data_IF_254099837078
#
_entry.id   IF_254099837078
#
_cell.length_a   1.000
_cell.length_b   1.000
_cell.length_c   1.000
_cell.angle_alpha   90.00
_cell.angle_beta   90.00
_cell.angle_gamma   90.00
#
_symmetry.space_group_name_H-M   'P 1'
#
loop_
_entity.id
_entity.type
_entity.pdbx_description
1 polymer ?
#
# COMPACT_ATOMS: atom_id res chain seq x y z
N UNK A 1 -9.90 -41.56 -7.33
CA UNK A 1 -9.09 -41.13 -6.45
C UNK A 1 -8.21 -41.83 -5.86
N UNK A 2 -6.67 -41.40 -5.85
CA UNK A 2 -5.60 -42.22 -5.31
C UNK A 2 -5.80 -42.25 -3.74
N UNK A 3 -5.46 -42.82 -2.41
CA UNK A 3 -5.66 -42.42 -1.61
C UNK A 3 -4.13 -42.73 -1.31
N UNK A 4 -3.45 -41.92 -0.67
CA UNK A 4 -2.08 -42.50 -0.17
C UNK A 4 -1.83 -42.97 1.10
N UNK A 5 -1.36 -44.56 1.37
CA UNK A 5 -1.02 -45.28 2.30
C UNK A 5 0.55 -45.31 2.90
N UNK A 6 0.76 -45.75 3.90
CA UNK A 6 2.22 -45.70 4.02
C UNK A 6 2.27 -47.08 4.74
N UNK A 7 3.37 -47.59 4.69
CA UNK A 7 4.03 -48.84 5.62
C UNK A 7 5.35 -48.29 6.45
N UNK A 8 5.30 -49.10 7.72
CA UNK A 8 6.70 -48.71 8.23
C UNK A 8 7.63 -49.94 8.09
N UNK A 9 8.73 -49.01 7.54
CA UNK A 9 10.10 -50.00 7.24
C UNK A 9 11.18 -49.77 8.01
N UNK A 10 12.64 -49.67 7.65
CA UNK A 10 13.41 -49.37 8.37
C UNK A 10 14.89 -49.39 7.37
N UNK A 11 15.30 -48.40 7.06
CA UNK A 11 16.40 -48.38 6.20
C UNK A 11 18.08 -48.28 6.93
N UNK A 12 19.26 -48.64 6.47
CA UNK A 12 20.05 -48.65 6.74
C UNK A 12 20.97 -47.10 6.54
N UNK A 13 21.03 -46.68 7.48
CA UNK A 13 22.07 -45.60 7.68
C UNK A 13 23.40 -45.53 7.85
N UNK A 14 24.17 -45.21 6.66
CA UNK A 14 25.47 -45.78 6.64
C UNK A 14 26.71 -44.57 6.89
N UNK A 15 27.39 -43.99 7.99
CA UNK A 15 28.20 -43.24 8.32
C UNK A 15 29.50 -43.98 8.09
N UNK A 16 30.00 -42.89 7.13
CA UNK A 16 31.54 -43.49 6.79
C UNK A 16 32.34 -42.68 7.54
N UNK A 17 33.64 -42.92 7.46
CA UNK A 17 35.18 -42.63 7.86
C UNK A 17 36.11 -41.98 7.46
N UNK A 18 36.19 -42.74 6.33
CA UNK A 18 36.74 -41.92 5.44
C UNK A 18 35.90 -42.83 3.45
N UNK A 19 36.42 -41.99 2.57
CA UNK A 19 35.99 -42.64 1.45
C UNK A 19 35.55 -44.12 0.96
N UNK A 20 36.09 -44.78 1.55
CA UNK A 20 36.39 -46.34 1.52
C UNK A 20 35.89 -47.12 2.82
N UNK A 21 36.20 -46.81 4.09
CA UNK A 21 36.01 -47.16 5.31
C UNK A 21 34.26 -46.42 6.03
N UNK A 22 33.97 -47.52 6.42
CA UNK A 22 32.43 -47.74 6.82
C UNK A 22 32.55 -47.51 8.25
N UNK A 23 31.90 -45.83 9.29
CA UNK A 23 32.72 -46.20 10.75
C UNK A 23 31.33 -46.34 11.60
N UNK A 24 30.42 -46.51 10.97
CA UNK A 24 28.47 -47.44 11.46
C UNK A 24 28.07 -47.63 10.89
N UNK A 25 26.89 -48.62 10.78
CA UNK A 25 25.65 -48.50 10.12
C UNK A 25 24.36 -48.46 11.40
N UNK A 26 23.96 -47.85 11.00
CA UNK A 26 22.74 -47.88 12.03
C UNK A 26 21.22 -47.92 10.95
N UNK A 27 20.44 -49.28 11.91
CA UNK A 27 18.80 -49.43 11.18
C UNK A 27 18.37 -48.22 11.96
N UNK A 28 17.52 -47.67 11.07
CA UNK A 28 16.41 -46.55 11.42
C UNK A 28 14.89 -46.84 10.94
N UNK A 29 14.07 -46.31 12.13
CA UNK A 29 12.72 -46.59 11.21
C UNK A 29 12.36 -45.47 10.06
N UNK A 30 11.88 -45.87 9.38
CA UNK A 30 12.04 -44.95 7.96
C UNK A 30 9.84 -46.02 7.24
N UNK A 31 9.30 -44.29 7.44
CA UNK A 31 8.45 -44.43 6.79
C UNK A 31 8.20 -44.23 4.92
N UNK A 32 7.73 -45.46 4.69
CA UNK A 32 7.47 -45.74 3.03
C UNK A 32 6.16 -45.71 2.70
N UNK A 33 6.03 -44.37 1.69
CA UNK A 33 4.82 -43.86 1.34
C UNK A 33 3.93 -44.91 -0.06
N UNK A 34 3.24 -45.20 -0.45
CA UNK A 34 2.57 -45.87 -1.42
C UNK A 34 1.52 -45.01 -1.61
N UNK A 35 1.63 -45.18 -3.86
CA UNK A 35 2.79 -45.87 -4.03
C UNK A 35 3.51 -45.29 -4.01
N UNK A 36 4.90 -45.92 -4.72
CA UNK A 36 6.22 -44.78 -4.57
C UNK A 36 6.50 -43.88 -5.48
N UNK A 37 5.95 -44.06 -6.72
CA UNK A 37 5.69 -43.31 -7.41
C UNK A 37 4.76 -41.86 -7.63
N UNK A 38 4.54 -41.36 -6.22
CA UNK A 38 3.46 -40.49 -6.05
C UNK A 38 4.73 -38.87 -6.16
N UNK A 39 4.29 -38.36 -6.84
CA UNK A 39 4.80 -36.76 -7.42
C UNK A 39 4.13 -35.88 -6.80
N UNK A 40 4.44 -35.10 -5.32
CA UNK A 40 3.98 -33.88 -5.11
C UNK A 40 4.68 -32.79 -5.26
N UNK A 41 3.57 -32.22 -5.99
CA UNK A 41 3.70 -30.57 -6.83
C UNK A 41 3.18 -30.01 -5.73
N UNK A 42 3.88 -28.86 -5.40
CA UNK A 42 3.67 -27.49 -4.66
C UNK A 42 3.03 -26.38 -5.57
N UNK A 43 2.21 -25.74 -5.87
CA UNK A 43 1.85 -24.40 -6.52
C UNK A 43 1.38 -23.81 -5.33
N UNK A 44 1.63 -22.43 -5.80
CA UNK A 44 0.61 -20.98 -4.96
C UNK A 44 -0.87 -20.87 -5.74
N UNK A 45 -1.93 -21.01 -5.76
CA UNK A 45 -2.68 -20.67 -6.52
C UNK A 45 -2.78 -19.16 -6.38
N UNK A 46 -2.78 -18.70 -7.60
CA UNK A 46 -3.27 -17.29 -7.30
C UNK A 46 -4.35 -16.94 -7.20
N UNK A 47 -5.22 -16.43 -6.68
CA UNK A 47 -6.52 -15.81 -6.23
C UNK A 47 -6.70 -14.78 -7.32
N UNK A 48 -7.53 -14.79 -8.00
CA UNK A 48 -7.64 -13.96 -9.29
C UNK A 48 -9.30 -13.33 -8.98
N UNK A 49 -9.65 -13.68 -8.06
CA UNK A 49 -11.29 -13.20 -7.22
C UNK A 49 -10.93 -11.80 -7.08
N UNK A 50 -11.80 -10.80 -7.17
CA UNK A 50 -11.60 -9.78 -7.08
C UNK A 50 -13.15 -9.48 -5.82
N UNK A 51 -12.73 -8.98 -4.74
CA UNK A 51 -13.50 -8.81 -3.68
C UNK A 51 -13.07 -7.14 -3.54
N UNK A 52 -14.06 -6.50 -2.56
CA UNK A 52 -13.78 -4.85 -1.82
C UNK A 52 -13.46 -5.57 -0.35
N UNK A 53 -12.27 -5.50 -0.17
CA UNK A 53 -11.90 -5.52 1.33
C UNK A 53 -12.19 -4.76 2.46
N UNK A 54 -11.53 -3.26 2.02
CA UNK A 54 -11.47 -1.61 2.85
C UNK A 54 -11.34 -0.37 2.37
N UNK A 55 -12.01 0.12 3.26
CA UNK A 55 -11.58 1.58 2.68
C UNK A 55 -10.85 2.38 3.93
N UNK A 56 -9.66 3.04 3.71
CA UNK A 56 -8.93 4.01 4.91
C UNK A 56 -8.76 5.36 4.31
N UNK A 57 -9.18 6.19 5.15
CA UNK A 57 -8.42 7.43 5.06
C UNK A 57 -7.66 7.83 6.48
N UNK A 58 -6.31 7.42 6.37
CA UNK A 58 -5.55 7.92 7.39
C UNK A 58 -5.41 9.49 7.49
N UNK A 59 -5.11 10.12 6.50
CA UNK A 59 -4.75 11.39 6.62
C UNK A 59 -5.63 12.08 5.94
N UNK A 60 -6.17 13.20 6.18
CA UNK A 60 -7.99 14.20 6.02
C UNK A 60 -8.05 14.47 4.12
N UNK A 61 -6.35 14.71 3.42
CA UNK A 61 -6.28 14.73 2.03
C UNK A 61 -6.65 13.52 1.17
N UNK A 62 -6.44 12.27 1.75
CA UNK A 62 -7.10 11.21 0.59
C UNK A 62 -7.33 10.37 1.30
N UNK A 63 -7.82 9.21 0.55
CA UNK A 63 -7.94 8.06 1.24
C UNK A 63 -8.01 6.41 -0.23
N UNK A 64 -7.88 5.81 0.50
CA UNK A 64 -7.41 4.32 -0.37
C UNK A 64 -8.69 3.61 0.01
N UNK A 65 -8.96 2.64 -1.12
CA UNK A 65 -9.85 1.34 -1.57
C UNK A 65 -8.79 0.62 -1.65
N UNK A 66 -8.85 -0.76 -1.04
CA UNK A 66 -8.39 -2.22 -0.98
C UNK A 66 -9.20 -3.25 -1.58
N UNK A 67 -8.58 -3.83 -2.60
CA UNK A 67 -9.48 -4.95 -3.18
C UNK A 67 -8.62 -6.21 -3.06
N UNK A 68 -9.08 -7.39 -3.36
CA UNK A 68 -8.11 -8.59 -3.29
C UNK A 68 -7.32 -8.48 -4.98
N UNK A 69 -7.60 -8.35 -5.55
CA UNK A 69 -7.27 -8.18 -7.55
C UNK A 69 -7.70 -7.02 -7.84
N UNK A 70 -6.34 -6.84 -9.05
CA UNK A 70 -6.94 -5.57 -9.83
C UNK A 70 -7.70 -6.01 -10.60
N UNK A 71 -8.48 -4.46 -11.40
CA UNK A 71 -9.35 -4.75 -12.49
C UNK A 71 -8.61 -3.42 -13.24
N UNK A 72 -9.11 -3.94 -14.99
CA UNK A 72 -8.71 -2.97 -15.71
C UNK A 72 -9.70 -1.65 -15.71
N UNK A 73 -11.10 -1.88 -15.41
CA UNK A 73 -11.63 -0.31 -15.08
C UNK A 73 -11.93 -0.03 -13.51
N UNK A 74 -11.07 1.19 -13.33
CA UNK A 74 -11.28 1.52 -12.66
C UNK A 74 -12.52 1.52 -11.50
N UNK A 75 -13.42 1.94 -10.09
CA UNK A 75 -13.94 2.06 -9.78
C UNK A 75 -14.56 3.49 -9.76
N UNK A 76 -16.13 4.02 -9.76
CA UNK A 76 -16.85 4.97 -10.21
C UNK A 76 -17.50 5.12 -8.43
N UNK A 77 -17.16 6.82 -8.39
CA UNK A 77 -17.60 7.13 -6.56
C UNK A 77 -18.85 8.17 -7.17
N UNK A 78 -19.72 8.17 -6.43
CA UNK A 78 -20.57 8.85 -6.66
C UNK A 78 -20.88 9.67 -5.07
N UNK A 79 -20.89 11.17 -5.05
CA UNK A 79 -20.76 11.39 -3.93
C UNK A 79 -22.37 11.49 -3.16
N UNK A 80 -22.84 10.94 -1.83
CA UNK A 80 -23.98 11.08 -1.39
C UNK A 80 -24.36 12.60 -0.79
N UNK A 81 -23.10 13.20 0.30
CA UNK A 81 -22.76 14.03 0.66
C UNK A 81 -21.93 14.98 0.55
N UNK A 82 -21.20 15.10 -0.51
CA UNK A 82 -20.19 15.58 -1.50
C UNK A 82 -20.40 15.92 -2.95
N UNK A 83 -20.34 16.45 -3.48
CA UNK A 83 -20.01 16.60 -5.47
C UNK A 83 -18.97 15.61 -5.55
N UNK A 84 -19.01 14.80 -6.43
CA UNK A 84 -17.63 13.95 -6.70
C UNK A 84 -17.44 14.13 -7.54
N UNK A 85 -17.61 15.36 -9.01
CA UNK A 85 -17.04 16.31 -10.36
C UNK A 85 -16.14 16.35 -10.12
N UNK A 86 -14.72 15.91 -10.26
CA UNK A 86 -13.19 16.64 -10.77
C UNK A 86 -12.68 16.69 -9.17
N UNK A 87 -13.37 15.78 -8.39
CA UNK A 87 -13.24 15.87 -7.24
C UNK A 87 -12.18 15.22 -6.44
N UNK A 88 -11.12 14.32 -7.23
CA UNK A 88 -10.31 13.51 -6.60
C UNK A 88 -9.02 13.57 -8.40
N UNK A 89 -8.15 13.30 -7.44
CA UNK A 89 -6.66 12.86 -8.40
C UNK A 89 -6.61 11.28 -7.99
N UNK A 90 -6.75 10.65 -9.20
CA UNK A 90 -6.95 8.80 -8.79
C UNK A 90 -5.61 8.49 -9.09
N UNK A 91 -4.68 7.90 -8.13
CA UNK A 91 -3.35 7.06 -8.18
C UNK A 91 -3.65 5.88 -7.97
N UNK A 92 -3.64 4.79 -8.99
CA UNK A 92 -3.83 3.10 -8.92
C UNK A 92 -2.23 2.80 -8.70
N UNK A 93 -2.25 1.68 -8.15
CA UNK A 93 -0.91 0.75 -7.94
C UNK A 93 -1.01 0.36 -9.20
N UNK A 94 0.27 -0.19 -9.32
CA UNK A 94 0.84 -1.29 -10.63
C UNK A 94 -0.13 -1.96 -11.21
N UNK A 95 -0.69 -3.03 -10.00
CA UNK A 95 -1.48 -4.03 -10.33
C UNK A 95 -3.24 -3.63 -10.04
N UNK A 96 -3.27 -2.25 -9.66
CA UNK A 96 -4.83 -1.81 -9.36
C UNK A 96 -5.93 -2.45 -8.20
N UNK A 97 -5.15 -2.99 -7.13
CA UNK A 97 -5.56 -3.74 -6.55
C UNK A 97 -5.77 -2.57 -5.11
N UNK A 98 -5.37 -1.49 -5.19
CA UNK A 98 -5.00 -0.83 -4.23
C UNK A 98 -4.89 0.60 -4.92
N UNK A 99 -6.22 1.50 -4.34
CA UNK A 99 -6.66 2.83 -5.39
C UNK A 99 -6.39 4.08 -4.21
N UNK A 100 -5.74 5.03 -4.49
CA UNK A 100 -5.79 6.16 -3.50
C UNK A 100 -6.46 7.02 -4.14
N UNK A 101 -7.45 7.78 -3.63
CA UNK A 101 -8.18 8.99 -4.51
C UNK A 101 -7.60 10.61 -3.50
N UNK A 102 -6.97 10.86 -3.92
CA UNK A 102 -6.55 12.39 -3.34
C UNK A 102 -7.65 13.78 -3.05
N UNK A 103 -7.69 13.91 -2.40
CA UNK A 103 -9.28 15.42 -2.85
C UNK A 103 -8.77 16.65 -3.39
N UNK A 104 -9.09 16.98 -4.16
CA UNK A 104 -8.57 18.34 -4.70
C UNK A 104 -9.04 19.55 -3.80
N UNK A 105 -10.70 19.49 -3.42
CA UNK A 105 -11.44 20.49 -2.82
C UNK A 105 -10.62 20.03 -1.23
N UNK A 106 -10.33 21.61 -0.76
CA UNK A 106 -9.93 21.79 0.63
C UNK A 106 -11.24 21.67 1.42
N UNK A 107 -12.51 21.66 0.54
CA UNK A 107 -13.67 21.79 1.85
C UNK A 107 -13.72 20.42 1.94
N UNK A 108 -13.89 19.24 0.95
CA UNK A 108 -14.06 17.73 1.59
C UNK A 108 -12.62 17.50 1.90
N UNK A 109 -11.55 18.03 2.50
CA UNK A 109 -10.33 17.79 3.16
C UNK A 109 -10.54 17.67 4.57
N UNK A 110 -11.43 18.93 4.99
CA UNK A 110 -12.33 19.41 6.27
C UNK A 110 -13.48 18.91 6.55
N UNK A 111 -14.20 17.80 5.70
CA UNK A 111 -15.20 16.88 5.95
C UNK A 111 -14.63 15.47 6.52
N UNK A 112 -15.29 15.64 7.90
CA UNK A 112 -14.38 14.53 9.02
C UNK A 112 -15.25 13.10 8.04
N UNK A 113 -16.07 12.83 7.54
CA UNK A 113 -16.99 12.04 6.96
C UNK A 113 -17.36 12.19 5.45
N UNK A 114 -17.10 11.30 4.57
CA UNK A 114 -17.12 10.79 3.25
C UNK A 114 -18.19 9.74 2.80
N UNK A 115 -19.27 9.66 2.42
CA UNK A 115 -21.01 8.55 1.59
C UNK A 115 -20.79 9.14 0.66
N UNK A 116 -20.39 7.84 -0.09
CA UNK A 116 -20.91 7.62 -1.13
C UNK A 116 -20.94 6.59 -1.86
N UNK A 117 -21.44 5.95 -2.63
CA UNK A 117 -22.00 5.27 -3.64
C UNK A 117 -20.70 4.90 -4.49
N UNK A 118 -20.12 3.59 -4.17
CA UNK A 118 -18.97 3.14 -4.87
C UNK A 118 -19.69 1.87 -6.14
N UNK A 119 -19.34 2.12 -7.63
CA UNK A 119 -19.94 1.39 -8.63
C UNK A 119 -18.65 0.66 -8.53
N UNK A 120 -18.52 -0.83 -8.53
CA UNK A 120 -17.15 -1.18 -8.98
C UNK A 120 -17.62 -3.12 -9.50
N UNK A 121 -16.44 -3.56 -10.31
CA UNK A 121 -16.87 -5.11 -10.06
C UNK A 121 -16.28 -6.12 -8.96
N UNK A 122 -17.03 -6.77 -9.01
CA UNK A 122 -16.66 -8.09 -7.87
C UNK A 122 -16.84 -9.47 -9.04
N UNK A 123 -16.37 -10.40 -8.24
CA UNK A 123 -16.38 -11.43 -8.76
C UNK A 123 -17.46 -12.74 -7.84
N UNK A 124 -18.11 -12.91 -8.56
CA UNK A 124 -19.40 -13.48 -8.31
C UNK A 124 -18.89 -14.91 -7.97
N UNK A 125 -20.00 -15.95 -7.70
CA UNK A 125 -20.23 -17.37 -7.13
C UNK A 125 -19.71 -17.91 -8.44
N UNK A 126 -19.73 -17.86 -9.73
CA UNK A 126 -19.48 -18.40 -10.77
C UNK A 126 -18.24 -17.82 -11.66
N UNK A 127 -17.28 -17.47 -10.58
CA UNK A 127 -16.10 -16.73 -11.00
C UNK A 127 -16.19 -15.45 -12.45
N UNK A 128 -17.35 -14.93 -12.67
CA UNK A 128 -17.50 -14.15 -13.61
C UNK A 128 -17.13 -12.38 -12.60
N UNK A 129 -16.91 -11.73 -13.37
CA UNK A 129 -16.71 -10.12 -13.02
C UNK A 129 -18.03 -9.64 -13.28
N UNK A 130 -18.96 -9.19 -11.86
CA UNK A 130 -19.92 -8.26 -12.39
C UNK A 130 -20.08 -7.08 -11.80
N UNK A 131 -20.95 -6.26 -12.04
CA UNK A 131 -20.81 -4.40 -11.32
C UNK A 131 -21.86 -4.41 -10.22
N UNK A 132 -21.37 -4.10 -9.18
CA UNK A 132 -21.93 -3.74 -7.90
C UNK A 132 -21.99 -2.56 -7.40
N UNK A 133 -22.69 -1.90 -6.79
CA UNK A 133 -22.59 -0.76 -6.12
C UNK A 133 -22.87 -0.77 -4.64
N UNK A 134 -21.81 -0.19 -4.10
CA UNK A 134 -21.99 -0.34 -2.28
C UNK A 134 -22.32 1.11 -2.12
N UNK A 135 -23.07 1.07 -1.06
CA UNK A 135 -22.93 2.52 -0.20
C UNK A 135 -21.71 2.15 1.02
N UNK A 136 -20.46 3.30 0.91
CA UNK A 136 -19.28 3.24 1.42
C UNK A 136 -19.56 4.42 2.70
N UNK A 137 -19.06 4.56 3.73
CA UNK A 137 -19.20 5.79 4.57
C UNK A 137 -17.22 5.76 5.17
N UNK A 138 -16.85 6.37 4.47
CA UNK A 138 -15.22 6.63 5.28
C UNK A 138 -15.44 7.86 6.24
N UNK A 139 -14.27 7.33 7.38
CA UNK A 139 -14.09 8.68 8.63
C UNK A 139 -12.52 8.78 8.43
N UNK A 140 -12.52 10.19 8.54
CA UNK A 140 -10.77 10.49 8.76
C UNK A 140 -10.56 10.08 9.77
N UNK A 141 -9.30 9.11 10.32
CA UNK A 141 -8.34 9.37 11.29
C UNK A 141 -7.81 10.38 12.15
N UNK A 142 -7.96 11.31 10.90
CA UNK A 142 -7.30 13.09 11.44
C UNK A 142 -8.96 13.94 10.94
N UNK A 143 -9.13 14.19 12.09
CA UNK A 143 -10.65 14.63 12.40
C UNK A 143 -9.98 16.41 12.39
N UNK A 144 -10.96 16.73 11.45
CA UNK A 144 -10.67 18.66 11.82
C UNK A 144 -10.36 19.42 13.14
N UNK A 145 -11.02 18.79 14.27
CA UNK A 145 -10.37 19.46 15.24
C UNK A 145 -9.42 19.10 15.31
N UNK A 146 -9.09 17.92 15.34
CA UNK A 146 -7.54 17.89 15.86
C UNK A 146 -6.88 18.47 14.69
N UNK A 147 -6.74 18.63 13.74
CA UNK A 147 -5.81 19.05 12.66
C UNK A 147 -5.84 20.59 13.13
N UNK A 148 -7.09 21.34 13.78
CA UNK A 148 -7.52 22.66 13.88
C UNK A 148 -6.43 23.19 15.19
N UNK A 149 -6.90 22.09 16.09
CA UNK A 149 -5.60 22.40 17.59
C UNK A 149 -4.55 22.20 16.63
N UNK A 150 -3.49 21.46 16.36
CA UNK A 150 -2.65 21.22 15.99
C UNK A 150 -1.76 22.10 15.53
N UNK A 151 -2.34 22.85 14.40
CA UNK A 151 -1.86 24.00 13.33
C UNK A 151 -2.03 24.97 14.81
N UNK A 152 -3.22 25.28 15.72
CA UNK A 152 -3.19 26.43 16.53
C UNK A 152 -1.57 25.96 17.16
N UNK A 153 -1.49 25.11 17.77
CA UNK A 153 -0.24 24.96 18.41
C UNK A 153 0.90 25.10 17.99
N UNK A 154 0.91 24.79 16.59
CA UNK A 154 2.14 25.13 15.85
C UNK A 154 2.48 26.44 15.28
N UNK A 155 1.34 27.19 15.02
CA UNK A 155 1.49 28.53 14.89
C UNK A 155 1.92 29.12 16.31
N UNK A 156 1.36 29.01 17.62
CA UNK A 156 1.65 29.86 18.58
C UNK A 156 3.20 29.41 18.71
N UNK A 157 3.32 28.22 19.25
CA UNK A 157 4.88 28.07 18.96
C UNK A 157 5.77 28.53 18.25
N UNK A 158 5.33 28.63 16.69
CA UNK A 158 6.32 29.55 15.74
C UNK A 158 6.26 31.18 16.32
N UNK A 159 5.00 31.45 16.98
CA UNK A 159 4.91 32.97 16.96
C UNK A 159 5.64 33.45 18.00
N UNK A 160 5.79 32.30 19.14
CA UNK A 160 6.85 32.79 20.55
C UNK A 160 8.43 32.14 19.71
N UNK A 161 8.95 31.49 18.99
CA UNK A 161 9.76 31.79 18.58
C UNK A 161 10.42 32.96 17.66
N UNK A 162 9.37 33.42 16.88
CA UNK A 162 10.17 34.44 15.88
C UNK A 162 9.93 35.66 17.30
N UNK A 163 9.18 36.11 18.00
CA UNK A 163 9.19 37.08 19.20
C UNK A 163 10.50 36.82 19.82
N UNK A 164 10.97 36.08 20.28
CA UNK A 164 12.59 35.56 20.93
C UNK A 164 13.38 35.98 20.02
N UNK A 165 13.22 35.86 18.46
CA UNK A 165 14.40 36.44 17.58
C UNK A 165 14.33 37.98 17.08
N UNK A 166 13.45 38.47 17.52
CA UNK A 166 13.28 39.95 17.84
C UNK A 166 13.92 40.14 18.65
N UNK A 167 13.46 39.89 19.90
CA UNK A 167 14.34 40.62 20.98
C UNK A 167 15.71 40.33 20.99
N UNK A 168 16.67 39.26 20.64
CA UNK A 168 17.41 39.04 20.47
C UNK A 168 18.02 39.96 19.26
N UNK A 169 17.42 40.81 18.16
CA UNK A 169 17.55 41.15 17.10
C UNK A 169 18.15 40.72 15.81
N UNK A 170 18.03 39.53 16.02
CA UNK A 170 18.23 38.28 14.55
C UNK A 170 17.08 38.32 13.69
N UNK A 171 17.61 37.92 12.93
CA UNK A 171 15.83 38.01 11.52
C UNK A 171 14.67 37.12 12.06
N UNK A 172 13.76 37.56 11.84
CA UNK A 172 12.67 36.81 11.85
C UNK A 172 12.01 37.40 11.03
N UNK A 173 10.65 36.05 10.86
CA UNK A 173 9.82 36.20 9.49
C UNK A 173 8.43 36.69 10.46
N UNK A 174 7.44 37.44 9.55
CA UNK A 174 6.20 37.67 10.11
C UNK A 174 4.76 37.28 9.52
N UNK A 175 5.50 36.38 8.57
CA UNK A 175 4.39 35.29 8.01
C UNK A 175 4.80 33.71 8.52
N UNK A 176 4.25 32.63 8.69
CA UNK A 176 4.58 31.45 8.74
C UNK A 176 4.53 31.09 7.50
N UNK A 177 5.70 30.70 6.92
CA UNK A 177 6.06 29.45 5.30
C UNK A 177 5.18 28.48 5.14
N UNK A 178 4.11 27.83 4.52
CA UNK A 178 3.71 26.74 4.19
C UNK A 178 5.06 25.79 4.46
N UNK A 179 5.01 24.46 4.51
CA UNK A 179 5.57 23.77 4.61
C UNK A 179 6.28 23.46 3.19
N UNK A 180 7.41 22.99 2.71
CA UNK A 180 7.79 22.63 1.81
C UNK A 180 7.55 21.38 0.98
N UNK A 181 7.26 21.26 -0.38
CA UNK A 181 7.06 20.01 -0.69
C UNK A 181 7.98 19.07 -0.61
N UNK A 182 7.99 17.75 0.55
CA UNK A 182 8.99 16.33 0.46
C UNK A 182 9.11 15.70 -0.97
N UNK A 183 10.46 16.00 -1.53
CA UNK A 183 10.69 15.33 -2.54
C UNK A 183 11.71 14.31 -2.05
N UNK A 184 11.59 12.99 -2.68
CA UNK A 184 12.70 12.47 -2.81
C UNK A 184 13.80 11.87 -3.95
N UNK A 185 14.91 11.98 -4.30
CA UNK A 185 15.94 11.54 -5.17
C UNK A 185 16.49 10.02 -5.01
N UNK A 186 16.16 9.78 -6.00
CA UNK A 186 17.10 8.32 -5.95
C UNK A 186 17.41 8.16 -7.76
N UNK A 187 18.59 7.43 -7.45
CA UNK A 187 19.86 7.05 -6.52
C UNK A 187 20.19 8.02 -5.78
N UNK A 188 20.77 8.01 -4.35
CA UNK A 188 21.41 8.88 -3.84
C UNK A 188 23.02 8.95 -4.21
N UNK A 189 24.07 9.03 -4.27
CA UNK A 189 25.25 9.36 -4.14
C UNK A 189 25.77 9.22 -6.04
N UNK A 190 26.99 8.17 -5.82
CA UNK A 190 27.33 7.95 -7.13
C UNK A 190 26.87 7.24 -8.01
N UNK A 191 26.48 7.64 -9.26
CA UNK A 191 25.61 6.71 -10.47
C UNK A 191 26.42 6.44 -11.61
N UNK A 192 26.03 5.58 -12.40
CA UNK A 192 26.43 5.35 -13.47
C UNK A 192 25.63 6.07 -14.55
N UNK A 193 26.38 6.48 -15.84
CA UNK A 193 25.91 7.51 -16.76
C UNK A 193 24.51 6.92 -17.46
N UNK A 194 24.73 5.81 -17.29
CA UNK A 194 22.82 5.15 -18.01
C UNK A 194 22.25 5.07 -17.18
N UNK A 195 21.88 5.27 -16.00
CA UNK A 195 21.25 5.65 -14.62
C UNK A 195 20.48 6.64 -14.84
N UNK A 196 18.75 5.83 -14.46
CA UNK A 196 17.66 6.68 -14.57
C UNK A 196 17.68 7.82 -12.72
N UNK A 197 17.30 8.71 -13.12
CA UNK A 197 17.07 9.64 -11.72
C UNK A 197 15.30 9.52 -11.71
N UNK A 198 15.13 9.06 -10.32
CA UNK A 198 13.32 9.13 -9.70
C UNK A 198 13.43 10.34 -9.14
N UNK A 199 12.36 11.31 -9.30
CA UNK A 199 12.03 12.34 -8.34
C UNK A 199 10.43 11.79 -7.96
N UNK A 200 10.52 11.39 -6.53
CA UNK A 200 8.98 11.01 -5.62
C UNK A 200 8.68 12.08 -5.03
N UNK A 201 7.44 12.73 -4.98
CA UNK A 201 7.02 13.53 -4.51
C UNK A 201 6.12 12.63 -3.65
N UNK A 202 5.72 13.16 -1.84
CA UNK A 202 4.76 12.44 -1.21
C UNK A 202 3.31 12.90 -1.45
N UNK A 203 3.17 13.91 -1.94
CA UNK A 203 1.46 14.56 -2.52
C UNK A 203 1.32 14.12 -4.19
N UNK A 204 0.54 13.89 -4.71
CA UNK A 204 0.49 14.37 -6.41
C UNK A 204 0.69 16.03 -6.58
N UNK A 205 1.45 15.52 -7.61
CA UNK A 205 2.05 17.31 -8.38
C UNK A 205 1.44 17.79 -9.29
N UNK A 206 0.18 18.94 -9.35
CA UNK A 206 -0.58 19.56 -10.22
C UNK A 206 -0.12 19.94 -11.49
N UNK A 207 1.43 20.36 -11.43
CA UNK A 207 2.34 20.37 -12.84
C UNK A 207 3.74 20.31 -12.87
N UNK A 208 3.80 19.85 -13.54
CA UNK A 208 5.26 19.62 -13.86
C UNK A 208 6.18 20.24 -14.91
N UNK A 209 6.77 21.15 -14.94
CA UNK A 209 7.14 22.22 -15.84
C UNK A 209 9.07 21.02 -15.68
N UNK A 210 8.85 20.38 -17.12
CA UNK A 210 10.15 19.71 -17.88
C UNK A 210 10.94 20.59 -18.50
N UNK A 211 10.61 21.74 -18.51
CA UNK A 211 11.82 22.58 -19.66
C UNK A 211 12.76 22.81 -18.89
N UNK A 212 12.49 23.28 -17.49
CA UNK A 212 13.89 23.54 -16.39
C UNK A 212 14.06 22.87 -15.98
N UNK A 213 14.32 21.28 -16.24
CA UNK A 213 14.93 20.35 -15.39
C UNK A 213 16.24 19.75 -16.66
N UNK A 214 17.30 20.50 -16.20
CA UNK A 214 18.57 20.01 -16.69
C UNK A 214 19.45 19.41 -15.98
#
# INVERSE_FOLDING_TARGET
RVVPSFKEDTRQDTTWLDSLHIASIKTVPYTHFLPDNICLRAFNEVMTDRYYLKAERKEADHFTLFYTYGDSILPSITGLNFNANNAFIIEPTEHKDTITYWLRDTTLVNQDTLTMALTHHITDTLGTLQLQTDTIKIISKETYAKRTKDLKKKMEQWQKEQAKLKKRGEPYDTLMRPEPLKINMAPLGEMDPDQNIWITAKKPLNDVDTAHIH
#
